data_IF_790392146867
#
_entry.id   IF_790392146867
#
_cell.length_a   1.000
_cell.length_b   1.000
_cell.length_c   1.000
_cell.angle_alpha   90.00
_cell.angle_beta   90.00
_cell.angle_gamma   90.00
#
_symmetry.space_group_name_H-M   'P 1'
#
loop_
_entity.id
_entity.type
_entity.pdbx_description
1 polymer ?
#
# COMPACT_ATOMS: atom_id res chain seq x y z
N UNK A 1 -19.65 -2.09 15.74
CA UNK A 1 -20.79 -1.08 15.48
C UNK A 1 -20.17 0.34 15.77
N UNK A 2 -20.96 1.45 16.00
CA UNK A 2 -20.96 2.41 16.59
C UNK A 2 -21.62 2.39 17.69
N UNK A 3 -21.13 2.93 18.77
CA UNK A 3 -21.62 2.88 20.15
C UNK A 3 -22.79 3.70 20.36
N UNK A 4 -23.26 4.39 19.71
CA UNK A 4 -24.88 5.20 19.56
C UNK A 4 -25.28 4.25 18.72
N UNK A 5 -25.77 4.86 17.63
CA UNK A 5 -27.09 4.30 16.66
C UNK A 5 -26.84 2.39 16.56
N UNK A 6 -25.62 1.98 16.07
CA UNK A 6 -25.45 0.54 16.42
C UNK A 6 -25.30 -0.05 17.21
N UNK A 7 -25.04 0.65 18.97
CA UNK A 7 -25.36 0.15 19.85
C UNK A 7 -26.85 -0.23 20.29
N UNK A 8 -27.46 0.82 19.89
CA UNK A 8 -28.89 0.78 20.47
C UNK A 8 -30.02 0.01 19.14
N UNK A 9 -29.37 -0.68 17.86
CA UNK A 9 -29.46 -1.40 17.01
C UNK A 9 -29.65 -2.88 17.24
N UNK A 10 -28.18 -3.21 18.13
CA UNK A 10 -27.58 -4.55 18.74
C UNK A 10 -28.73 -4.94 20.32
N UNK A 11 -28.64 -3.43 21.07
CA UNK A 11 -29.63 -3.53 22.09
C UNK A 11 -31.22 -4.10 21.74
N UNK A 12 -31.67 -3.63 20.61
CA UNK A 12 -32.87 -3.86 20.37
C UNK A 12 -32.80 -5.36 19.83
N UNK A 13 -32.01 -6.09 18.98
CA UNK A 13 -32.00 -7.61 18.21
C UNK A 13 -31.55 -8.12 19.60
N UNK A 14 -30.95 -7.67 20.49
CA UNK A 14 -30.89 -8.44 21.53
C UNK A 14 -32.45 -8.62 22.33
N UNK A 15 -33.30 -7.52 22.91
CA UNK A 15 -34.71 -7.43 23.46
C UNK A 15 -35.20 -7.96 22.80
N UNK A 16 -36.20 -8.20 21.50
CA UNK A 16 -36.93 -8.07 20.45
C UNK A 16 -37.06 -8.84 19.38
N UNK A 17 -35.24 -9.64 19.18
CA UNK A 17 -35.41 -10.67 17.83
C UNK A 17 -34.63 -11.26 18.68
N UNK A 18 -34.25 -12.21 17.17
CA UNK A 18 -34.10 -13.95 17.87
C UNK A 18 -32.70 -13.82 18.46
N UNK A 19 -31.97 -12.25 19.01
CA UNK A 19 -30.47 -12.00 19.90
C UNK A 19 -29.66 -11.99 18.52
N UNK A 20 -28.28 -12.42 18.58
CA UNK A 20 -26.86 -12.17 18.07
C UNK A 20 -26.44 -14.08 17.99
N UNK A 21 -25.84 -14.10 17.26
CA UNK A 21 -25.58 -15.60 16.59
C UNK A 21 -24.23 -15.57 17.73
N UNK A 22 -24.10 -16.74 18.49
CA UNK A 22 -23.16 -17.43 19.46
C UNK A 22 -21.93 -17.20 19.32
N UNK A 23 -21.44 -16.96 18.13
CA UNK A 23 -20.07 -17.06 17.30
C UNK A 23 -20.11 -15.44 16.95
N UNK A 24 -20.81 -14.56 17.32
CA UNK A 24 -20.91 -13.22 17.08
C UNK A 24 -20.04 -12.33 18.21
N UNK A 25 -18.92 -11.48 18.12
CA UNK A 25 -18.54 -10.84 18.88
C UNK A 25 -18.81 -9.11 19.25
N UNK A 26 -20.04 -8.60 19.28
CA UNK A 26 -19.81 -7.52 19.22
C UNK A 26 -18.60 -6.26 19.39
N UNK A 27 -18.13 -5.42 18.68
CA UNK A 27 -16.74 -4.52 19.23
C UNK A 27 -18.00 -3.38 18.91
N UNK A 28 -17.78 -2.16 20.51
CA UNK A 28 -18.20 -1.12 20.13
C UNK A 28 -17.25 -0.23 19.41
N UNK A 29 -17.14 1.16 18.60
CA UNK A 29 -16.27 1.79 18.45
C UNK A 29 -17.07 3.10 18.47
N UNK A 30 -16.45 4.27 18.73
CA UNK A 30 -16.82 5.77 18.59
C UNK A 30 -17.82 6.13 16.87
N UNK A 31 -16.35 5.90 16.48
CA UNK A 31 -16.99 6.13 14.87
C UNK A 31 -16.15 4.91 13.58
N UNK A 32 -17.05 4.40 13.30
CA UNK A 32 -16.76 3.36 12.36
C UNK A 32 -15.87 3.68 10.88
N UNK A 33 -16.05 4.78 10.45
CA UNK A 33 -15.79 5.04 9.42
C UNK A 33 -13.99 5.65 9.67
N UNK A 34 -13.62 5.37 10.96
CA UNK A 34 -11.91 5.32 11.16
C UNK A 34 -11.30 4.25 11.32
N UNK A 35 -11.96 3.22 11.25
CA UNK A 35 -11.20 1.81 10.93
C UNK A 35 -10.76 1.55 9.44
N UNK A 36 -9.61 1.75 9.90
CA UNK A 36 -8.71 1.36 8.35
C UNK A 36 -9.06 -0.27 8.19
N UNK A 37 -8.71 -0.61 6.76
CA UNK A 37 -7.93 -1.43 6.04
C UNK A 37 -6.86 -2.64 6.75
N UNK A 38 -5.97 -1.87 7.54
CA UNK A 38 -5.13 -2.34 8.73
C UNK A 38 -5.73 -3.07 10.23
N UNK A 39 -7.17 -2.61 10.62
CA UNK A 39 -7.75 -2.93 11.54
C UNK A 39 -8.89 -4.07 11.25
N UNK A 40 -9.13 -3.88 10.17
CA UNK A 40 -9.68 -5.04 10.01
C UNK A 40 -9.37 -6.22 9.63
N UNK A 41 -8.00 -6.55 8.79
CA UNK A 41 -6.92 -7.32 8.67
C UNK A 41 -6.51 -7.76 9.61
N UNK A 42 -6.25 -6.97 11.30
CA UNK A 42 -5.70 -7.40 12.04
C UNK A 42 -6.74 -8.02 12.87
N UNK A 43 -7.97 -8.03 13.22
CA UNK A 43 -8.77 -8.92 13.66
C UNK A 43 -9.22 -10.19 12.43
N UNK A 44 -8.84 -10.66 11.01
CA UNK A 44 -8.34 -11.97 10.62
C UNK A 44 -7.57 -12.19 10.86
N UNK A 45 -5.86 -11.66 11.18
CA UNK A 45 -4.90 -11.48 11.45
C UNK A 45 -4.92 -12.78 13.33
N UNK A 46 -5.73 -11.84 13.94
CA UNK A 46 -6.26 -12.33 15.09
C UNK A 46 -7.37 -13.80 14.95
N UNK A 47 -7.47 -14.40 14.14
CA UNK A 47 -8.27 -15.48 14.34
C UNK A 47 -9.74 -15.31 13.63
N UNK A 48 -10.50 -14.09 13.63
CA UNK A 48 -11.21 -14.16 13.70
C UNK A 48 -11.66 -14.75 12.09
N UNK A 49 -13.02 -15.50 11.77
CA UNK A 49 -13.31 -15.99 10.73
C UNK A 49 -14.04 -15.00 9.68
N UNK A 50 -14.05 -13.95 10.34
CA UNK A 50 -15.24 -12.65 9.27
C UNK A 50 -15.35 -11.30 10.29
N UNK A 51 -15.22 -10.50 9.79
CA UNK A 51 -15.32 -8.61 10.20
C UNK A 51 -16.45 -8.26 9.59
N UNK A 52 -17.40 -7.88 10.40
CA UNK A 52 -18.76 -7.64 10.10
C UNK A 52 -18.75 -5.90 10.25
N UNK A 53 -19.03 -5.01 9.64
CA UNK A 53 -19.05 -3.81 9.88
C UNK A 53 -20.53 -3.22 9.51
N UNK A 54 -20.95 -2.90 11.03
CA UNK A 54 -22.75 -2.40 10.91
C UNK A 54 -22.72 -1.06 10.63
N UNK A 55 -22.56 -0.73 9.72
CA UNK A 55 -23.00 1.19 9.61
C UNK A 55 -24.07 1.34 9.40
N UNK A 56 -24.17 2.81 9.94
CA UNK A 56 -25.68 2.99 10.34
C UNK A 56 -25.66 4.42 9.48
N UNK A 57 -26.55 5.55 9.76
CA UNK A 57 -26.63 6.71 9.14
C UNK A 57 -25.60 7.70 9.46
N UNK A 58 -24.99 7.59 10.23
CA UNK A 58 -24.01 8.95 10.54
C UNK A 58 -22.65 8.08 9.88
N UNK A 59 -22.58 7.05 9.54
CA UNK A 59 -21.24 6.67 8.88
C UNK A 59 -21.08 7.17 7.29
N UNK A 60 -19.90 7.47 6.95
CA UNK A 60 -19.56 7.47 6.03
C UNK A 60 -18.77 6.33 5.09
N UNK A 61 -20.14 6.29 4.54
CA UNK A 61 -20.13 5.24 3.58
C UNK A 61 -18.99 4.82 2.12
N UNK A 62 -18.70 5.87 1.79
CA UNK A 62 -17.38 6.07 0.98
C UNK A 62 -16.18 5.45 1.35
N UNK A 63 -15.91 6.53 2.56
CA UNK A 63 -14.87 5.78 3.31
C UNK A 63 -14.41 5.12 3.79
N UNK A 64 -16.16 3.99 4.07
CA UNK A 64 -15.84 2.59 4.50
C UNK A 64 -15.30 1.99 3.50
N UNK A 65 -16.07 2.03 2.66
CA UNK A 65 -16.06 1.03 1.74
C UNK A 65 -15.11 1.52 0.63
N UNK A 66 -13.99 2.14 0.80
CA UNK A 66 -12.59 2.38 0.00
C UNK A 66 -11.37 1.41 0.99
N UNK A 67 -11.84 1.16 2.18
CA UNK A 67 -11.48 0.46 3.22
C UNK A 67 -11.33 -0.80 2.93
N UNK A 68 -12.57 -1.46 3.21
CA UNK A 68 -12.85 -2.46 2.46
C UNK A 68 -12.64 -3.03 1.61
N UNK A 69 -13.25 -1.87 0.14
CA UNK A 69 -12.33 -2.62 -1.09
C UNK A 69 -10.59 -3.17 -1.07
N UNK A 70 -9.99 -2.41 -0.30
CA UNK A 70 -8.46 -2.76 -0.31
C UNK A 70 -8.56 -3.76 0.72
N UNK A 71 -8.97 -4.20 1.71
CA UNK A 71 -8.45 -5.37 2.42
C UNK A 71 -9.18 -6.66 2.07
N UNK A 72 -10.20 -6.57 1.45
CA UNK A 72 -10.97 -7.29 -0.05
C UNK A 72 -10.07 -7.65 -0.74
N UNK A 73 -9.54 -6.63 -1.62
CA UNK A 73 -8.59 -6.85 -2.31
C UNK A 73 -7.02 -8.18 -1.76
N UNK A 74 -7.23 -7.71 -0.57
CA UNK A 74 -5.18 -7.93 -0.12
C UNK A 74 -5.72 -9.61 0.40
N UNK A 75 -7.28 -10.10 1.00
CA UNK A 75 -7.80 -11.40 0.86
C UNK A 75 -7.83 -12.31 -0.02
N UNK A 76 -8.13 -11.43 -1.12
CA UNK A 76 -8.67 -11.86 -2.24
C UNK A 76 -7.10 -12.11 -3.20
N UNK A 77 -5.99 -11.47 -3.07
CA UNK A 77 -4.60 -11.79 -3.62
C UNK A 77 -4.41 -13.07 -2.71
N UNK A 78 -4.49 -12.86 -0.94
CA UNK A 78 -3.94 -14.10 -0.48
C UNK A 78 -4.54 -15.35 -1.33
N UNK A 79 -5.61 -15.90 -1.80
CA UNK A 79 -6.00 -16.80 -1.93
C UNK A 79 -7.60 -16.87 -1.19
N UNK A 80 -8.00 -16.10 0.14
CA UNK A 80 -9.06 -16.35 0.53
C UNK A 80 -10.54 -15.50 0.09
N UNK A 81 -11.31 -15.92 0.61
CA UNK A 81 -12.89 -15.27 0.07
C UNK A 81 -12.90 -13.52 0.40
N UNK A 82 -12.76 -12.69 -0.37
CA UNK A 82 -13.16 -11.42 0.53
C UNK A 82 -14.39 -10.96 0.76
N UNK A 83 -15.64 -12.19 1.00
CA UNK A 83 -16.51 -12.42 1.53
C UNK A 83 -16.97 -11.96 3.21
N UNK A 84 -15.37 -12.60 3.59
CA UNK A 84 -15.05 -12.27 4.81
C UNK A 84 -15.73 -10.88 5.58
N UNK A 85 -15.07 -10.10 4.70
CA UNK A 85 -15.11 -8.71 4.82
C UNK A 85 -16.59 -7.77 4.30
N UNK A 86 -17.22 -7.89 5.56
CA UNK A 86 -18.89 -6.97 4.93
C UNK A 86 -19.60 -5.97 5.57
N UNK A 87 -19.84 -4.83 4.80
CA UNK A 87 -20.52 -4.04 5.44
C UNK A 87 -22.03 -4.47 5.68
N UNK A 88 -22.63 -4.09 6.56
CA UNK A 88 -23.99 -4.97 7.31
C UNK A 88 -24.79 -3.93 7.68
N UNK A 89 -25.97 -4.14 7.51
CA UNK A 89 -27.00 -3.84 7.78
C UNK A 89 -27.69 -4.71 9.61
N UNK A 90 -28.18 -4.21 10.50
CA UNK A 90 -28.76 -5.01 11.76
C UNK A 90 -29.68 -6.14 11.26
N UNK A 91 -30.51 -5.63 10.33
CA UNK A 91 -30.96 -7.26 10.26
C UNK A 91 -30.53 -8.41 9.16
N UNK A 92 -29.39 -8.17 9.23
CA UNK A 92 -28.38 -8.77 8.40
C UNK A 92 -27.97 -9.83 9.50
N UNK A 93 -27.39 -9.37 10.51
CA UNK A 93 -26.51 -9.78 11.92
C UNK A 93 -26.46 -11.44 12.15
N UNK A 94 -27.99 -11.94 11.35
CA UNK A 94 -28.18 -13.19 12.08
C UNK A 94 -27.47 -14.42 10.95
N UNK A 95 -26.59 -13.93 9.96
CA UNK A 95 -25.98 -14.78 8.95
C UNK A 95 -25.02 -15.69 9.95
N UNK A 96 -25.16 -17.27 9.12
CA UNK A 96 -24.03 -18.32 9.57
C UNK A 96 -22.92 -17.93 8.90
N UNK A 97 -21.90 -17.46 9.55
CA UNK A 97 -20.51 -17.18 8.86
C UNK A 97 -20.12 -18.41 8.02
N UNK A 98 -18.97 -17.96 6.60
CA UNK A 98 -18.02 -18.93 6.58
C UNK A 98 -17.19 -19.13 7.11
N UNK A 99 -17.20 -20.58 7.87
CA UNK A 99 -15.78 -20.70 8.70
C UNK A 99 -14.57 -21.09 7.89
N UNK A 100 -14.59 -21.27 6.55
CA UNK A 100 -13.12 -21.62 5.50
C UNK A 100 -12.29 -20.13 5.49
N UNK A 101 -11.08 -20.68 5.88
CA UNK A 101 -10.57 -20.01 5.83
C UNK A 101 -9.78 -19.00 6.95
N UNK A 102 -9.77 -19.30 8.25
CA UNK A 102 -8.61 -19.06 9.29
C UNK A 102 -8.20 -19.02 8.94
N UNK A 103 -7.17 -18.11 9.61
CA UNK A 103 -5.55 -18.15 9.82
C UNK A 103 -5.32 -19.47 10.93
N UNK A 104 -4.60 -20.44 10.07
CA UNK A 104 -4.66 -21.80 11.55
C UNK A 104 -3.98 -21.66 12.67
N UNK A 105 -3.07 -20.43 12.87
CA UNK A 105 -2.63 -19.75 14.00
C UNK A 105 -2.84 -18.11 13.94
N UNK A 106 -3.35 -17.46 15.19
CA UNK A 106 -3.39 -16.16 15.26
C UNK A 106 -1.65 -15.98 15.64
N UNK A 107 -1.62 -14.53 14.53
CA UNK A 107 -0.73 -13.64 14.33
C UNK A 107 -0.21 -12.84 15.45
N UNK A 108 1.22 -12.54 15.69
CA UNK A 108 1.22 -11.65 16.67
C UNK A 108 1.18 -10.15 15.67
N UNK A 109 0.47 -9.26 16.17
CA UNK A 109 -0.59 -7.90 15.81
C UNK A 109 1.19 -6.64 16.25
N UNK A 110 2.44 -6.88 16.04
CA UNK A 110 2.93 -5.90 16.07
C UNK A 110 3.36 -4.51 15.70
N UNK A 111 4.16 -3.31 15.62
CA UNK A 111 3.83 -2.63 15.07
C UNK A 111 3.12 -1.73 14.82
N UNK A 112 3.31 -0.82 13.58
CA UNK A 112 2.10 -0.14 12.79
C UNK A 112 1.14 -0.75 11.84
N UNK A 113 0.35 0.11 11.53
CA UNK A 113 -0.46 -0.23 10.88
C UNK A 113 -0.48 -1.41 9.71
N UNK A 114 1.04 -0.61 8.83
CA UNK A 114 2.03 -1.53 7.90
C UNK A 114 2.29 -2.49 8.25
N UNK A 115 2.85 -2.86 9.33
CA UNK A 115 3.60 -4.03 9.95
C UNK A 115 2.25 -5.09 9.62
N UNK A 116 1.29 -4.56 10.81
CA UNK A 116 0.04 -4.81 10.61
C UNK A 116 -0.61 -6.21 9.81
N UNK A 117 -0.84 -4.81 9.05
CA UNK A 117 -1.08 -5.06 7.01
C UNK A 117 -0.55 -6.69 6.78
N UNK A 118 0.65 -6.41 6.61
CA UNK A 118 1.94 -7.09 6.26
C UNK A 118 1.63 -8.20 6.72
N UNK A 119 2.20 -8.66 8.18
CA UNK A 119 2.23 -9.41 8.91
C UNK A 119 0.87 -10.23 8.41
N UNK A 120 -0.02 -10.00 8.81
CA UNK A 120 -1.57 -11.02 8.34
C UNK A 120 -1.70 -10.94 6.82
N UNK A 121 -1.54 -10.16 6.00
CA UNK A 121 -1.73 -10.85 4.56
C UNK A 121 -0.40 -11.62 4.37
N UNK A 122 0.71 -12.02 4.86
CA UNK A 122 1.84 -13.12 4.54
C UNK A 122 1.06 -14.28 5.32
N UNK A 123 0.74 -14.04 6.91
CA UNK A 123 0.36 -15.55 7.35
C UNK A 123 -0.76 -15.86 6.25
N UNK A 124 -1.88 -15.40 5.66
CA UNK A 124 -2.90 -15.27 5.06
C UNK A 124 -2.44 -16.09 3.30
N UNK A 125 -1.26 -16.08 3.24
CA UNK A 125 -0.80 -15.68 1.31
C UNK A 125 -0.19 -16.83 1.49
N UNK A 126 -0.45 -17.97 2.12
CA UNK A 126 0.45 -19.37 2.26
C UNK A 126 0.94 -19.67 0.78
N UNK A 127 2.29 -19.34 0.12
CA UNK A 127 2.92 -19.95 -1.09
C UNK A 127 2.57 -18.61 -2.33
N UNK A 128 1.76 -17.20 -1.64
CA UNK A 128 2.13 -16.70 -3.20
C UNK A 128 3.69 -15.91 -2.69
N UNK A 129 3.87 -16.08 -3.91
CA UNK A 129 5.19 -15.78 -4.52
C UNK A 129 4.99 -14.36 -5.53
N UNK A 130 4.24 -14.00 -6.25
CA UNK A 130 3.73 -12.80 -6.88
C UNK A 130 3.60 -11.86 -6.46
N UNK A 131 3.55 -10.20 -6.25
CA UNK A 131 3.04 -9.37 -5.79
C UNK A 131 1.52 -9.40 -5.87
N UNK A 132 0.44 -9.25 -5.20
CA UNK A 132 -1.17 -8.66 -4.99
C UNK A 132 -1.41 -7.08 -5.61
N UNK A 133 -2.28 -7.13 -6.66
CA UNK A 133 -2.77 -5.78 -7.38
C UNK A 133 -3.56 -5.35 -6.29
N UNK A 134 -3.54 -4.01 -6.26
CA UNK A 134 -4.47 -3.25 -5.71
C UNK A 134 -5.39 -1.83 -6.41
N UNK A 135 -6.34 -1.59 -5.52
CA UNK A 135 -7.17 -1.34 -6.29
C UNK A 135 -6.54 0.45 -6.42
N UNK A 136 -6.80 1.33 -7.18
CA UNK A 136 -6.13 2.97 -7.49
C UNK A 136 -5.45 3.67 -6.17
N UNK A 137 -5.35 4.29 -5.86
CA UNK A 137 -5.26 5.09 -4.88
C UNK A 137 -5.01 4.13 -2.96
N UNK A 138 -4.37 2.66 -3.78
CA UNK A 138 -4.02 1.80 -2.59
C UNK A 138 -2.73 2.90 -1.43
N UNK A 139 -2.12 2.97 -0.39
CA UNK A 139 -1.16 3.42 -0.11
C UNK A 139 -0.02 2.40 -0.17
N UNK A 140 0.28 1.43 -0.97
CA UNK A 140 0.76 0.24 -0.63
C UNK A 140 1.15 0.18 -2.58
N UNK A 141 2.42 -0.35 -3.00
CA UNK A 141 2.73 -0.02 -4.40
C UNK A 141 4.61 -0.26 -4.73
N UNK A 142 4.51 -0.78 -6.11
CA UNK A 142 5.83 -0.18 -6.19
C UNK A 142 6.23 1.13 -7.34
N UNK A 143 6.88 1.53 -8.17
CA UNK A 143 6.86 2.50 -9.18
C UNK A 143 8.11 1.88 -10.52
N UNK A 144 7.46 1.86 -11.49
CA UNK A 144 8.40 1.79 -12.68
C UNK A 144 8.81 2.86 -13.09
N UNK A 145 10.09 2.89 -13.41
CA UNK A 145 10.88 3.90 -13.95
C UNK A 145 10.96 3.27 -15.80
N UNK A 146 11.20 4.51 -16.81
CA UNK A 146 11.28 4.39 -17.86
C UNK A 146 12.62 4.57 -18.16
N UNK A 147 13.22 3.61 -18.46
CA UNK A 147 14.79 3.91 -18.11
C UNK A 147 15.33 4.39 -19.45
N UNK A 148 14.74 4.58 -20.60
CA UNK A 148 14.65 5.62 -21.90
C UNK A 148 14.33 7.30 -21.42
N UNK A 149 13.62 7.27 -20.83
CA UNK A 149 13.09 8.32 -20.48
C UNK A 149 14.12 8.81 -19.35
N UNK A 150 14.52 7.87 -18.46
CA UNK A 150 15.05 8.47 -17.06
C UNK A 150 16.28 9.43 -17.47
N UNK A 151 16.45 10.60 -17.52
CA UNK A 151 17.76 11.21 -16.89
C UNK A 151 18.47 11.30 -15.53
N UNK A 152 18.50 10.44 -14.58
CA UNK A 152 18.85 10.20 -13.13
C UNK A 152 18.97 11.49 -12.83
N UNK A 153 18.37 12.60 -13.56
CA UNK A 153 18.40 13.98 -12.15
C UNK A 153 18.05 13.90 -10.65
N UNK A 154 17.99 12.94 -10.37
CA UNK A 154 17.37 12.61 -8.87
C UNK A 154 15.96 13.52 -7.88
N UNK A 155 15.38 14.65 -8.84
CA UNK A 155 14.68 15.07 -8.27
C UNK A 155 13.89 14.26 -7.52
N UNK A 156 13.05 13.10 -7.80
CA UNK A 156 12.08 12.27 -7.55
C UNK A 156 12.53 11.54 -5.91
N UNK A 157 14.51 11.49 -5.39
CA UNK A 157 15.13 11.41 -4.84
C UNK A 157 14.46 12.37 -3.41
N UNK A 158 14.92 13.14 -4.35
CA UNK A 158 15.01 14.44 -3.36
C UNK A 158 13.28 15.42 -2.30
N UNK A 159 12.95 14.76 -3.41
CA UNK A 159 11.43 14.84 -2.46
C UNK A 159 10.36 13.37 -1.83
N UNK A 160 11.11 12.54 -2.04
CA UNK A 160 10.20 11.12 -1.50
C UNK A 160 10.25 11.64 -0.25
N UNK A 161 8.64 11.90 0.03
CA UNK A 161 8.41 12.55 1.65
C UNK A 161 8.85 11.11 2.70
N UNK A 162 8.52 9.61 2.49
CA UNK A 162 8.94 8.80 2.82
C UNK A 162 10.46 8.42 2.75
N UNK A 163 11.30 8.70 2.15
CA UNK A 163 12.45 8.06 1.58
C UNK A 163 12.30 6.57 1.27
N UNK A 164 11.37 6.30 0.88
CA UNK A 164 11.73 5.26 -0.56
C UNK A 164 11.85 5.07 -1.41
N UNK A 165 12.63 6.41 -2.16
CA UNK A 165 13.36 6.94 -3.16
C UNK A 165 14.96 7.15 -2.36
N UNK A 166 15.80 6.52 -2.92
CA UNK A 166 17.32 6.74 -2.61
C UNK A 166 18.18 6.98 -3.51
N UNK A 167 19.54 7.06 -3.48
CA UNK A 167 20.61 7.36 -4.54
C UNK A 167 21.20 6.22 -3.69
N UNK A 168 22.32 6.25 -4.62
CA UNK A 168 23.41 5.24 -4.64
C UNK A 168 24.62 6.08 -3.78
N UNK A 169 25.67 6.22 -3.52
CA UNK A 169 26.55 6.72 -3.06
C UNK A 169 27.45 7.09 -3.97
N UNK A 170 27.95 6.68 -4.21
CA UNK A 170 29.05 6.11 -5.35
C UNK A 170 28.81 5.92 -6.88
N UNK A 171 27.74 5.95 -7.51
CA UNK A 171 27.38 6.02 -8.88
C UNK A 171 25.64 6.53 -8.82
N UNK A 172 25.59 7.18 -10.06
CA UNK A 172 24.12 7.27 -10.39
C UNK A 172 23.36 6.35 -10.39
N UNK A 173 22.39 6.15 -9.57
CA UNK A 173 21.47 5.00 -9.54
C UNK A 173 20.37 5.58 -8.66
N UNK A 174 18.83 5.18 -8.79
CA UNK A 174 18.19 5.63 -8.49
C UNK A 174 17.83 4.44 -7.15
N UNK A 175 17.84 4.08 -5.80
CA UNK A 175 17.41 2.95 -5.52
C UNK A 175 16.03 2.97 -4.72
N UNK A 176 14.95 2.15 -4.43
CA UNK A 176 13.70 1.95 -4.32
C UNK A 176 13.59 0.98 -3.28
N UNK A 177 12.32 1.07 -1.72
CA UNK A 177 12.20 0.61 -0.77
C UNK A 177 10.58 0.09 -1.13
N UNK A 178 10.63 -0.76 -1.69
CA UNK A 178 8.48 -0.98 -1.91
C UNK A 178 8.22 -0.80 -0.74
N UNK A 179 7.93 -1.11 0.28
CA UNK A 179 7.61 -1.57 1.92
C UNK A 179 7.26 -0.08 2.77
N UNK A 180 8.30 1.09 2.21
CA UNK A 180 8.46 2.23 2.48
C UNK A 180 7.48 3.82 1.70
N UNK A 181 7.31 2.77 0.41
CA UNK A 181 6.51 3.33 -0.86
C UNK A 181 4.84 4.05 -0.21
N UNK A 182 4.54 4.89 0.18
CA UNK A 182 2.93 5.28 0.21
C UNK A 182 1.85 5.61 -0.97
N UNK A 183 2.64 5.45 -2.34
CA UNK A 183 2.07 5.74 -3.40
C UNK A 183 1.16 7.14 -3.20
N UNK A 184 2.34 8.36 -3.15
CA UNK A 184 0.96 9.63 -2.98
C UNK A 184 1.74 10.44 -4.43
N UNK A 185 2.26 9.98 -5.37
CA UNK A 185 2.68 10.31 -6.88
C UNK A 185 3.10 11.54 -6.58
N UNK A 186 4.40 11.88 -5.92
CA UNK A 186 4.93 13.42 -5.42
C UNK A 186 6.25 12.77 -7.12
N UNK A 187 6.64 11.97 -6.63
CA UNK A 187 8.08 11.12 -7.46
C UNK A 187 7.27 11.55 -9.18
N UNK A 188 5.83 11.15 -9.42
CA UNK A 188 5.70 11.12 -10.59
C UNK A 188 5.61 12.42 -11.40
N UNK A 189 4.89 13.02 -10.20
CA UNK A 189 4.40 14.21 -10.90
C UNK A 189 5.64 15.18 -10.23
N UNK A 190 6.94 15.15 -9.77
CA UNK A 190 8.13 16.19 -10.30
C UNK A 190 8.90 15.37 -11.57
N UNK A 191 8.61 14.51 -12.01
CA UNK A 191 9.63 13.84 -12.97
C UNK A 191 9.73 15.22 -14.04
N UNK A 192 10.55 16.01 -14.37
CA UNK A 192 10.54 16.37 -15.51
C UNK A 192 10.35 15.70 -17.26
N UNK A 193 10.59 14.30 -16.96
CA UNK A 193 10.66 13.80 -18.08
C UNK A 193 9.47 12.78 -18.44
N UNK A 194 8.82 12.93 -17.25
CA UNK A 194 7.27 12.08 -17.08
C UNK A 194 7.78 10.04 -17.14
N UNK A 195 9.26 9.98 -16.68
CA UNK A 195 9.18 8.43 -16.70
C UNK A 195 9.10 7.80 -15.33
N UNK A 196 8.17 8.20 -14.82
CA UNK A 196 7.68 7.24 -13.36
C UNK A 196 6.15 6.71 -13.56
N UNK A 197 6.03 5.51 -12.93
CA UNK A 197 4.45 5.41 -12.79
C UNK A 197 4.53 4.86 -11.77
N UNK A 198 3.16 4.88 -11.37
CA UNK A 198 3.02 4.33 -10.11
C UNK A 198 2.28 2.88 -9.73
N UNK A 199 2.72 1.94 -9.63
CA UNK A 199 1.50 0.63 -9.34
C UNK A 199 1.61 0.46 -8.15
N UNK A 200 0.18 0.32 -7.93
CA UNK A 200 -0.96 0.08 -6.77
C UNK A 200 -0.52 -1.62 -6.77
N UNK A 201 -0.03 -1.67 -5.43
CA UNK A 201 0.56 -3.98 -5.29
C UNK A 201 0.99 -3.76 -3.93
N UNK A 202 0.49 -5.39 -3.36
CA UNK A 202 1.01 -5.50 -1.94
C UNK A 202 2.74 -6.54 -2.29
N UNK A 203 3.97 -6.24 -2.00
CA UNK A 203 4.81 -7.69 -2.00
C UNK A 203 5.30 -7.90 -1.17
N UNK A 204 4.41 -8.79 -0.92
CA UNK A 204 5.12 -9.87 0.34
C UNK A 204 6.10 -10.41 0.51
N UNK A 205 7.33 -10.36 -0.28
CA UNK A 205 8.47 -10.92 -0.26
C UNK A 205 9.57 -10.01 0.66
N UNK A 206 10.44 -10.59 1.32
CA UNK A 206 11.81 -10.09 1.84
C UNK A 206 12.19 -9.08 0.80
N UNK A 207 12.48 -8.94 -0.75
CA UNK A 207 12.74 -8.29 -1.37
C UNK A 207 12.25 -6.57 -1.25
N UNK A 208 10.74 -6.94 -0.83
CA UNK A 208 9.79 -5.33 -0.83
C UNK A 208 11.06 -4.24 0.57
N UNK A 209 11.40 -5.19 1.46
CA UNK A 209 11.51 -4.44 2.37
C UNK A 209 13.40 -3.79 2.56
N UNK A 210 14.02 -4.39 1.43
CA UNK A 210 15.16 -3.59 1.57
C UNK A 210 15.33 -2.90 -0.21
N UNK A 211 15.96 -2.15 -0.23
CA UNK A 211 16.38 -0.94 -1.25
C UNK A 211 16.96 -1.94 -2.30
N UNK A 212 16.02 -1.78 -3.33
CA UNK A 212 16.79 -2.15 -5.06
C UNK A 212 17.02 -1.35 -5.84
N UNK A 213 17.74 -1.62 -6.42
CA UNK A 213 18.32 -0.74 -7.96
C UNK A 213 16.87 -0.91 -8.72
N UNK A 214 16.39 0.80 -9.13
CA UNK A 214 15.91 0.63 -10.09
C UNK A 214 16.27 1.15 -11.51
N UNK A 215 15.38 0.33 -13.11
CA UNK A 215 16.46 0.59 -14.18
C UNK A 215 16.21 1.79 -14.36
N UNK A 216 17.47 2.45 -14.75
CA UNK A 216 17.93 3.48 -14.94
C UNK A 216 18.87 3.35 -16.21
N UNK A 217 19.05 4.95 -16.40
CA UNK A 217 20.21 5.27 -18.00
C UNK A 217 21.47 4.87 -17.86
N UNK A 218 21.87 4.22 -18.50
CA UNK A 218 23.42 3.70 -18.04
C UNK A 218 23.93 5.60 -17.95
N UNK A 219 24.85 5.25 -16.75
CA UNK A 219 26.25 6.38 -16.12
C UNK A 219 26.78 6.58 -17.52
N UNK A 220 27.64 7.62 -17.80
CA UNK A 220 28.40 8.08 -18.37
C UNK A 220 30.05 8.58 -17.40
N UNK A 221 30.65 7.98 -17.89
CA UNK A 221 32.16 8.01 -17.40
C UNK A 221 32.88 9.32 -17.70
N UNK A 222 33.22 10.19 -17.19
CA UNK A 222 34.47 11.27 -17.70
C UNK A 222 35.29 10.56 -18.03
N UNK A 223 35.31 10.99 -19.69
CA UNK A 223 37.12 10.82 -20.20
C UNK A 223 38.22 11.04 -19.74
N UNK A 224 38.32 12.44 -19.00
CA UNK A 224 39.62 12.38 -18.32
C UNK A 224 39.69 11.44 -16.74
N UNK A 225 38.36 11.05 -15.96
CA UNK A 225 39.28 10.56 -14.95
C UNK A 225 38.18 9.32 -14.76
N UNK A 226 37.42 9.21 -15.66
CA UNK A 226 36.67 7.46 -15.52
C UNK A 226 35.96 7.85 -13.98
N UNK A 227 34.97 8.99 -13.87
CA UNK A 227 34.27 8.69 -12.75
C UNK A 227 32.86 8.83 -13.18
N UNK A 228 31.39 8.30 -12.74
CA UNK A 228 30.36 8.49 -13.46
C UNK A 228 30.16 10.12 -13.32
N UNK A 229 29.61 11.01 -14.44
CA UNK A 229 28.91 12.17 -14.54
C UNK A 229 27.63 12.43 -15.13
N UNK A 230 26.44 12.20 -14.95
CA UNK A 230 25.52 11.72 -15.26
C UNK A 230 25.64 11.01 -16.22
N UNK A 231 24.54 11.37 -17.37
CA UNK A 231 24.24 9.75 -17.78
C UNK A 231 24.19 9.92 -19.68
N UNK A 232 24.74 8.95 -20.53
CA UNK A 232 24.87 9.13 -21.81
C UNK A 232 23.73 10.42 -22.33
N UNK A 233 21.92 9.92 -22.31
CA UNK A 233 21.06 11.06 -22.92
C UNK A 233 21.35 12.41 -22.96
N UNK A 234 22.02 12.55 -22.03
CA UNK A 234 22.07 13.99 -21.38
C UNK A 234 23.75 14.52 -21.78
N UNK A 235 24.36 13.62 -22.59
CA UNK A 235 25.59 14.20 -23.07
C UNK A 235 25.19 14.37 -24.53
N UNK A 236 24.53 15.13 -24.61
CA UNK A 236 24.81 15.90 -26.13
C UNK A 236 25.97 16.52 -26.49
N UNK A 237 26.81 16.09 -27.62
CA UNK A 237 28.26 17.03 -27.78
C UNK A 237 27.20 18.69 -28.29
N UNK A 238 28.04 19.45 -26.60
CA UNK A 238 27.70 20.64 -27.05
C UNK A 238 28.22 21.21 -27.46
N UNK A 239 28.49 21.55 -28.61
CA UNK A 239 29.41 22.25 -29.68
C UNK A 239 29.84 23.60 -28.71
N UNK A 240 30.84 23.98 -28.19
CA UNK A 240 31.04 24.81 -27.89
C UNK A 240 31.40 25.61 -29.13
N UNK A 241 30.75 26.61 -29.28
CA UNK A 241 30.76 27.87 -30.13
C UNK A 241 31.98 28.34 -29.01
N UNK A 242 33.72 28.56 -29.56
CA UNK A 242 34.23 29.58 -28.86
C UNK A 242 33.37 30.90 -28.65
N UNK A 243 33.47 31.36 -27.10
CA UNK A 243 33.29 32.77 -27.05
C UNK A 243 34.41 32.92 -27.49
N UNK A 244 34.73 34.45 -28.28
CA UNK A 244 35.72 35.06 -28.63
C UNK A 244 36.14 35.40 -27.35
N UNK A 245 37.56 35.64 -27.38
CA UNK A 245 38.08 35.92 -26.17
C UNK A 245 37.76 37.68 -25.99
N UNK A 246 37.61 38.12 -25.10
CA UNK A 246 37.22 39.81 -24.85
C UNK A 246 39.29 40.27 -25.40
N UNK A 247 39.41 40.85 -26.42
CA UNK A 247 40.67 41.75 -27.14
C UNK A 247 40.31 42.82 -25.58
N UNK A 248 42.03 42.77 -24.94
CA UNK A 248 42.31 44.24 -24.21
C UNK A 248 42.88 44.82 -24.99
#
# INVERSE_FOLDING_TARGET
HTLNAGGEAMAHLARYGDGLADDLIPMGLEHIDRIGHAEILAALGAGYAEVLLLADNETDRQAVAAEVELAQAMVSGAHHSPSRIRVVAANELSVEGDNAGRVSEPVLLVGGRRDITRVTVSAMANGVEAPIPLPQGAPYGAIEIDSDKCTLCLACVSLCPTGALGDHPDRPEVQFTENACVQCGVCESTCPETAINLKPQLDLSKGALSARALPGAEPFECIKCGRPCGVASTHHPVSYTRLPRPTT
#
